data_IF_755325574683
#
_entry.id   IF_755325574683
#
_cell.length_a   1.000
_cell.length_b   1.000
_cell.length_c   1.000
_cell.angle_alpha   90.00
_cell.angle_beta   90.00
_cell.angle_gamma   90.00
#
_symmetry.space_group_name_H-M   'P 1'
#
loop_
_entity.id
_entity.type
_entity.pdbx_description
1 polymer ?
#
# COMPACT_ATOMS: atom_id res chain seq x y z
N UNK A 1 5.22 -4.16 -16.72
CA UNK A 1 4.33 -4.45 -15.48
C UNK A 1 3.52 -5.98 -15.54
N UNK A 2 2.86 -6.35 -16.84
CA UNK A 2 2.14 -7.61 -17.12
C UNK A 2 2.54 -8.49 -16.86
N UNK A 3 4.03 -8.92 -17.61
CA UNK A 3 4.79 -10.25 -17.72
C UNK A 3 5.28 -10.11 -15.78
N UNK A 4 5.74 -8.84 -15.09
CA UNK A 4 6.36 -9.38 -13.89
C UNK A 4 5.49 -9.44 -12.97
N UNK A 5 4.51 -8.44 -12.92
CA UNK A 5 3.24 -8.80 -11.46
C UNK A 5 2.20 -9.73 -12.05
N UNK A 6 1.78 -9.85 -13.01
CA UNK A 6 0.68 -10.70 -13.14
C UNK A 6 1.18 -12.13 -13.83
N UNK A 7 1.49 -13.01 -12.95
CA UNK A 7 2.14 -13.80 -13.45
C UNK A 7 2.27 -14.56 -14.92
N UNK A 8 3.29 -13.53 -15.60
CA UNK A 8 3.39 -13.52 -16.98
C UNK A 8 2.48 -13.55 -17.65
N UNK A 9 1.42 -12.76 -17.72
CA UNK A 9 0.37 -12.19 -18.30
C UNK A 9 -1.15 -13.48 -17.95
N UNK A 10 -0.99 -14.10 -16.86
CA UNK A 10 -2.34 -14.99 -16.53
C UNK A 10 -3.06 -13.93 -15.30
N UNK A 11 -2.83 -13.32 -14.98
CA UNK A 11 -3.07 -12.31 -13.93
C UNK A 11 -4.28 -11.33 -13.92
N UNK A 12 -4.62 -10.77 -13.01
CA UNK A 12 -5.67 -9.37 -13.69
C UNK A 12 -5.01 -7.84 -12.78
N UNK A 13 -5.34 -7.28 -13.90
CA UNK A 13 -5.17 -5.60 -13.06
C UNK A 13 -6.44 -5.20 -12.28
N UNK A 14 -6.73 -4.80 -11.29
CA UNK A 14 -8.16 -4.03 -11.01
C UNK A 14 -7.40 -2.44 -10.75
N UNK A 15 -8.28 -1.75 -11.25
CA UNK A 15 -8.83 -0.28 -11.55
C UNK A 15 -9.44 0.25 -10.17
N UNK A 16 -8.84 1.27 -9.56
CA UNK A 16 -9.59 1.97 -8.45
C UNK A 16 -9.45 3.54 -8.89
N UNK A 17 -10.41 4.06 -8.33
CA UNK A 17 -11.07 5.17 -8.63
C UNK A 17 -11.23 5.97 -6.80
N UNK A 18 -10.16 6.67 -6.86
CA UNK A 18 -10.15 7.65 -5.56
C UNK A 18 -10.34 8.86 -5.75
N UNK A 19 -11.34 9.53 -4.32
CA UNK A 19 -11.59 10.48 -4.36
C UNK A 19 -10.84 11.71 -4.94
N UNK A 20 -11.86 13.19 -4.81
CA UNK A 20 -11.11 14.59 -5.45
C UNK A 20 -9.97 14.98 -4.56
N UNK A 21 -9.37 14.39 -3.58
CA UNK A 21 -8.34 14.79 -2.67
C UNK A 21 -7.46 13.48 -2.85
N UNK A 22 -7.11 12.52 -4.07
CA UNK A 22 -6.98 11.50 -3.95
C UNK A 22 -6.60 10.54 -2.55
N UNK A 23 -7.54 10.35 -1.95
CA UNK A 23 -7.73 9.64 -0.90
C UNK A 23 -8.74 8.15 -1.69
N UNK A 24 -8.66 7.34 -0.68
CA UNK A 24 -9.46 5.76 -0.58
C UNK A 24 -9.76 5.50 0.63
N UNK A 25 -11.02 5.02 0.98
CA UNK A 25 -11.28 4.72 2.09
C UNK A 25 -11.42 3.46 2.18
N UNK A 26 -10.41 2.90 3.30
CA UNK A 26 -10.65 1.89 3.63
C UNK A 26 -10.70 1.13 5.24
N UNK A 27 -11.00 0.12 5.19
CA UNK A 27 -11.01 -0.56 6.70
C UNK A 27 -9.38 -0.50 7.11
N UNK A 28 -9.23 0.43 8.29
CA UNK A 28 -8.16 0.23 9.37
C UNK A 28 -8.33 0.58 10.35
N UNK A 29 -7.15 0.04 11.32
CA UNK A 29 -6.91 0.26 12.89
C UNK A 29 -7.23 2.42 12.68
N UNK A 30 -8.14 2.69 13.74
CA UNK A 30 -8.44 3.60 14.34
C UNK A 30 -8.31 3.68 15.66
N UNK A 31 -8.52 2.66 16.63
CA UNK A 31 -8.31 3.14 18.22
C UNK A 31 -8.12 1.72 18.58
N UNK A 32 -7.74 1.77 20.29
CA UNK A 32 -7.75 0.14 20.88
C UNK A 32 -8.65 0.29 21.84
N UNK A 33 -9.28 -0.66 22.27
CA UNK A 33 -10.26 -1.11 23.03
C UNK A 33 -9.29 -2.23 24.18
N UNK A 34 -10.13 -2.20 25.42
CA UNK A 34 -9.42 -3.38 26.13
C UNK A 34 -10.75 -4.01 26.60
N UNK A 35 -10.67 -4.86 26.63
CA UNK A 35 -11.63 -6.29 25.95
C UNK A 35 -11.69 -6.91 28.40
N UNK A 36 -13.05 -7.53 28.19
CA UNK A 36 -13.12 -7.96 30.09
C UNK A 36 -11.70 -8.68 30.35
N UNK A 37 -11.30 -9.68 28.89
CA UNK A 37 -10.15 -10.40 29.61
C UNK A 37 -8.79 -9.29 29.60
N UNK A 38 -8.82 -8.26 29.78
CA UNK A 38 -7.86 -7.17 29.91
C UNK A 38 -6.84 -7.14 28.86
N UNK A 39 -7.19 -7.91 27.64
CA UNK A 39 -6.75 -7.88 26.78
C UNK A 39 -6.96 -6.60 25.85
N UNK A 40 -5.64 -5.73 24.83
CA UNK A 40 -5.56 -4.40 24.28
C UNK A 40 -5.89 -5.39 22.73
N UNK A 41 -7.14 -4.93 21.87
CA UNK A 41 -7.82 -5.24 21.07
C UNK A 41 -7.33 -4.00 19.80
N UNK A 42 -7.12 -4.02 18.68
CA UNK A 42 -7.51 -2.85 17.84
C UNK A 42 -8.82 -3.20 17.30
N UNK A 43 -9.52 -1.67 17.56
CA UNK A 43 -10.58 -1.12 16.75
C UNK A 43 -10.48 -0.64 15.41
N UNK A 44 -10.92 -1.54 14.06
CA UNK A 44 -11.14 -1.19 12.84
C UNK A 44 -12.07 -0.02 12.26
N UNK A 45 -11.77 0.90 11.80
CA UNK A 45 -13.29 1.89 11.13
C UNK A 45 -12.72 1.97 9.88
N UNK A 46 -13.40 2.64 9.47
CA UNK A 46 -13.73 3.22 7.51
C UNK A 46 -12.93 4.53 7.78
N UNK A 47 -12.10 4.65 7.15
CA UNK A 47 -10.80 6.27 7.32
C UNK A 47 -10.49 6.49 5.25
N UNK A 48 -10.27 7.53 5.35
CA UNK A 48 -9.84 7.80 4.24
C UNK A 48 -8.38 8.01 4.22
N UNK A 49 -7.46 7.24 3.77
CA UNK A 49 -6.11 7.06 3.21
C UNK A 49 -5.62 7.99 2.40
N UNK A 50 -4.11 8.66 2.08
CA UNK A 50 -4.09 9.46 0.93
C UNK A 50 -3.46 8.46 0.12
N UNK A 51 -3.43 8.46 -0.78
CA UNK A 51 -2.46 7.97 -1.83
C UNK A 51 -0.88 8.79 -2.40
N UNK A 52 -0.08 8.04 -2.69
CA UNK A 52 1.13 9.34 -2.30
C UNK A 52 1.63 8.36 -3.52
N UNK A 53 1.81 9.82 -4.66
CA UNK A 53 2.69 9.32 -5.99
C UNK A 53 4.25 8.76 -5.86
N UNK A 54 4.85 7.84 -6.37
CA UNK A 54 6.19 7.91 -6.03
C UNK A 54 6.51 8.71 -6.67
N UNK A 55 7.73 9.27 -6.59
CA UNK A 55 8.82 9.94 -7.27
C UNK A 55 10.15 9.21 -7.57
N UNK A 56 10.62 10.03 -8.75
CA UNK A 56 11.48 9.06 -9.70
C UNK A 56 12.96 10.03 -9.52
N UNK A 57 13.79 10.11 -9.28
CA UNK A 57 15.09 10.54 -10.01
C UNK A 57 16.02 10.25 -8.56
N UNK A 58 17.13 10.98 -8.22
CA UNK A 58 18.53 11.10 -7.48
C UNK A 58 18.89 11.48 -6.01
N UNK A 59 17.12 11.74 -5.61
CA UNK A 59 17.29 12.16 -3.97
C UNK A 59 17.42 11.35 -3.24
N UNK A 60 18.97 11.34 -2.83
CA UNK A 60 19.36 10.62 -1.41
C UNK A 60 18.83 10.91 -0.43
N UNK A 61 18.04 9.92 0.14
CA UNK A 61 17.41 10.21 1.34
C UNK A 61 18.39 9.62 2.40
N UNK A 62 19.70 9.84 3.26
CA UNK A 62 20.31 9.29 3.93
C UNK A 62 19.31 9.33 5.60
N UNK A 63 19.56 8.00 6.12
CA UNK A 63 18.99 7.54 7.36
C UNK A 63 19.86 7.31 8.30
N UNK A 64 19.93 7.95 9.82
CA UNK A 64 20.61 6.97 10.55
C UNK A 64 20.04 6.22 11.39
N UNK A 65 20.59 5.04 11.60
CA UNK A 65 19.58 3.74 12.20
C UNK A 65 19.44 4.83 13.33
N UNK A 66 20.19 5.01 14.13
CA UNK A 66 20.48 5.60 15.57
C UNK A 66 19.73 6.63 15.85
N UNK A 67 19.25 7.13 14.76
CA UNK A 67 18.52 8.39 15.46
C UNK A 67 16.88 8.09 14.83
N UNK A 68 16.70 7.30 14.32
CA UNK A 68 15.34 6.77 13.61
C UNK A 68 14.47 5.51 14.40
N UNK A 69 14.68 5.40 15.49
CA UNK A 69 13.81 4.25 16.39
C UNK A 69 12.71 4.94 17.21
N UNK A 70 11.44 4.98 15.78
CA UNK A 70 10.16 5.44 15.81
C UNK A 70 9.30 4.89 16.53
N UNK A 71 9.64 3.33 17.18
CA UNK A 71 8.81 2.81 17.35
C UNK A 71 8.77 2.91 19.23
N UNK A 72 9.99 2.99 19.64
CA UNK A 72 10.28 3.11 20.59
C UNK A 72 9.86 4.17 21.90
N UNK A 73 10.03 4.10 23.28
CA UNK A 73 10.01 5.13 23.43
C UNK A 73 11.16 6.01 24.26
N UNK A 74 10.82 6.89 25.03
CA UNK A 74 12.09 7.79 25.04
C UNK A 74 13.31 7.17 26.29
N UNK A 75 12.97 6.08 26.98
CA UNK A 75 13.64 5.57 27.75
C UNK A 75 14.14 4.14 27.28
N UNK A 76 13.43 3.66 26.41
CA UNK A 76 13.98 2.97 25.37
C UNK A 76 15.11 2.88 24.75
N UNK A 77 14.51 4.24 23.54
CA UNK A 77 15.85 4.65 23.17
C UNK A 77 16.83 5.25 23.71
N UNK A 78 16.86 6.03 25.11
CA UNK A 78 18.15 5.94 25.99
C UNK A 78 18.90 4.50 26.12
N UNK A 79 17.91 3.86 26.41
CA UNK A 79 18.95 2.52 26.42
C UNK A 79 19.72 1.69 25.32
N UNK A 80 18.48 1.83 24.39
CA UNK A 80 19.31 1.35 22.79
C UNK A 80 20.47 2.42 22.87
N UNK A 81 20.89 3.82 23.17
CA UNK A 81 21.93 4.69 22.85
C UNK A 81 23.05 4.69 23.85
N UNK A 82 22.79 3.74 25.24
CA UNK A 82 23.54 3.70 26.36
C UNK A 82 24.52 2.88 26.40
N UNK A 83 26.06 3.04 26.42
CA UNK A 83 27.18 2.04 26.61
C UNK A 83 28.08 2.39 27.96
N UNK A 84 27.50 1.39 29.01
CA UNK A 84 27.85 2.33 30.81
C UNK A 84 27.57 2.97 31.20
N UNK A 85 28.15 4.23 31.30
CA UNK A 85 28.11 5.54 31.80
C UNK A 85 28.14 6.59 30.61
N UNK A 86 28.21 5.80 29.43
CA UNK A 86 27.94 6.65 28.42
C UNK A 86 26.99 6.66 27.51
N UNK A 87 26.57 8.10 27.15
CA UNK A 87 25.44 8.38 25.95
C UNK A 87 25.85 8.39 24.84
N UNK A 88 25.36 7.99 23.95
CA UNK A 88 25.67 8.10 22.26
C UNK A 88 24.98 9.66 21.84
N UNK A 89 25.84 10.37 21.58
CA UNK A 89 25.50 11.81 20.59
C UNK A 89 23.97 11.43 19.97
N UNK A 90 23.67 10.41 19.46
CA UNK A 90 22.29 10.24 18.71
C UNK A 90 21.31 10.33 19.54
N UNK A 91 21.71 10.50 21.05
CA UNK A 91 20.11 10.70 21.75
C UNK A 91 19.76 12.25 21.84
N UNK A 92 20.73 13.35 21.38
CA UNK A 92 20.47 14.36 21.07
C UNK A 92 19.25 14.90 20.11
N UNK A 93 19.44 14.16 19.13
CA UNK A 93 18.12 14.43 17.98
C UNK A 93 16.99 14.08 18.49
N UNK A 94 16.71 13.22 19.52
CA UNK A 94 15.29 12.97 20.33
C UNK A 94 15.45 13.99 21.26
N UNK A 95 15.77 14.86 22.03
CA UNK A 95 15.39 15.88 22.91
C UNK A 95 14.63 17.18 22.12
N UNK A 96 14.61 17.29 21.22
CA UNK A 96 13.30 17.81 20.40
C UNK A 96 12.17 16.86 20.00
N UNK A 97 11.35 16.45 20.17
CA UNK A 97 10.40 15.13 20.18
C UNK A 97 9.54 15.59 18.48
N UNK A 98 9.43 16.88 19.16
CA UNK A 98 8.27 17.48 17.61
C UNK A 98 8.99 17.56 16.50
N UNK A 99 10.42 17.93 16.48
CA UNK A 99 10.77 18.39 14.86
C UNK A 99 11.24 16.69 14.77
N UNK A 100 12.08 15.97 15.79
CA UNK A 100 12.38 14.74 15.73
C UNK A 100 11.00 13.90 14.66
N UNK A 101 9.68 13.84 15.46
CA UNK A 101 9.04 12.96 14.99
C UNK A 101 8.75 13.50 13.58
N UNK A 102 8.19 14.83 13.07
CA UNK A 102 8.21 15.27 11.97
C UNK A 102 9.37 14.65 10.85
N UNK A 103 10.65 14.82 11.20
CA UNK A 103 11.84 14.61 10.18
C UNK A 103 11.42 13.22 9.90
N UNK A 104 10.91 12.12 11.05
CA UNK A 104 11.19 10.95 11.02
C UNK A 104 10.17 10.33 9.78
N UNK A 105 8.80 10.89 10.10
CA UNK A 105 7.92 10.76 9.24
C UNK A 105 7.98 11.14 7.75
N UNK A 106 8.88 12.15 7.60
CA UNK A 106 8.75 13.21 6.25
C UNK A 106 9.96 11.66 5.87
N UNK A 107 11.30 11.58 6.34
CA UNK A 107 11.74 10.34 5.83
C UNK A 107 11.36 8.88 5.80
N UNK A 108 10.30 8.57 6.37
CA UNK A 108 9.42 7.17 6.40
C UNK A 108 8.37 7.34 4.69
N UNK A 109 8.23 8.56 5.10
CA UNK A 109 7.43 8.72 3.22
C UNK A 109 8.06 8.70 2.27
N UNK A 110 9.33 9.35 2.31
CA UNK A 110 10.35 9.25 1.34
C UNK A 110 11.04 8.16 0.58
N UNK A 111 11.23 7.46 1.75
CA UNK A 111 11.66 6.25 1.29
C UNK A 111 10.74 5.39 0.97
N UNK A 112 9.53 5.55 0.89
CA UNK A 112 8.37 4.28 0.69
C UNK A 112 7.99 5.17 -0.30
N UNK A 113 8.13 6.35 -0.71
CA UNK A 113 7.43 6.79 -2.59
C UNK A 113 9.03 7.48 -3.54
N UNK A 114 9.82 6.69 -3.42
CA UNK A 114 11.08 7.14 -3.85
C UNK A 114 11.62 6.25 -4.42
N UNK A 115 11.69 5.73 -6.22
CA UNK A 115 12.43 5.21 -6.61
C UNK A 115 13.35 5.44 -7.56
N UNK A 116 14.46 4.67 -7.88
CA UNK A 116 15.53 5.27 -8.99
C UNK A 116 15.32 5.64 -10.50
N UNK A 117 15.28 6.59 -11.02
CA UNK A 117 14.98 7.00 -12.06
C UNK A 117 14.56 5.76 -13.23
N UNK A 118 15.38 4.63 -13.68
CA UNK A 118 15.01 3.53 -14.26
C UNK A 118 14.07 2.73 -13.91
N UNK A 119 13.45 3.21 -12.88
CA UNK A 119 12.27 2.60 -13.02
C UNK A 119 10.78 3.30 -13.14
N UNK A 120 11.02 4.97 -13.40
CA UNK A 120 10.06 5.93 -14.03
C UNK A 120 8.82 5.28 -14.80
N UNK A 121 8.90 4.19 -15.48
CA UNK A 121 7.99 3.77 -16.21
C UNK A 121 6.93 2.85 -15.31
N UNK A 122 6.77 2.60 -14.42
CA UNK A 122 5.83 2.19 -13.73
C UNK A 122 4.67 3.14 -13.35
N UNK A 123 5.27 4.62 -13.20
CA UNK A 123 4.13 5.47 -12.92
C UNK A 123 3.14 5.30 -11.23
N UNK A 124 4.03 5.00 -10.91
CA UNK A 124 3.53 4.19 -9.08
C UNK A 124 2.73 5.39 -8.33
N UNK A 125 1.69 4.92 -8.01
CA UNK A 125 0.97 5.21 -6.72
C UNK A 125 1.24 4.04 -5.47
N UNK A 126 1.33 4.79 -4.17
CA UNK A 126 1.10 4.02 -3.15
C UNK A 126 0.15 4.12 -2.12
N UNK A 127 -0.53 3.52 -1.65
CA UNK A 127 -1.05 3.58 -0.39
C UNK A 127 -0.19 3.13 0.85
N UNK A 128 -0.06 3.55 1.69
CA UNK A 128 1.30 3.12 2.53
C UNK A 128 0.16 2.69 4.03
N UNK A 129 0.73 1.57 4.31
CA UNK A 129 0.02 1.49 6.11
C UNK A 129 1.37 0.81 6.25
N UNK A 130 1.51 0.87 7.79
CA UNK A 130 2.39 0.59 8.76
C UNK A 130 1.98 0.22 9.59
N UNK A 131 2.93 -1.02 10.15
CA UNK A 131 2.63 -1.84 11.50
C UNK A 131 2.92 -0.44 13.06
N UNK A 132 3.20 0.15 13.18
CA UNK A 132 3.31 0.65 13.85
C UNK A 132 2.48 -0.06 15.24
N UNK A 133 1.51 0.26 14.92
CA UNK A 133 0.74 0.17 16.13
C UNK A 133 0.01 -1.49 15.81
N UNK A 134 -0.28 -1.75 14.68
CA UNK A 134 -0.86 -3.30 14.41
C UNK A 134 0.05 -4.34 13.77
N UNK A 135 -0.02 -5.29 14.48
CA UNK A 135 1.14 -6.47 13.68
C UNK A 135 -0.02 -6.74 12.83
N UNK A 136 0.56 -7.38 11.71
CA UNK A 136 -0.12 -7.96 10.69
C UNK A 136 0.66 -8.76 10.29
N UNK A 137 0.75 -10.02 10.69
CA UNK A 137 2.22 -11.10 10.69
C UNK A 137 1.47 -12.61 9.49
N UNK A 138 0.18 -12.41 9.94
CA UNK A 138 -0.86 -13.35 9.04
C UNK A 138 -1.08 -12.84 7.85
N UNK A 139 -1.20 -13.85 6.76
CA UNK A 139 -1.37 -13.18 5.28
C UNK A 139 -2.77 -12.90 5.59
N UNK A 140 -4.02 -12.82 6.16
CA UNK A 140 -5.26 -12.60 6.07
C UNK A 140 -5.10 -11.30 6.86
N UNK A 141 -4.77 -10.93 7.86
CA UNK A 141 -4.71 -9.56 8.47
C UNK A 141 -3.87 -8.66 6.80
N UNK A 142 -3.31 -8.82 6.42
CA UNK A 142 -2.59 -7.96 5.13
C UNK A 142 -3.69 -7.83 3.99
N UNK A 143 -4.93 -8.60 3.93
CA UNK A 143 -5.90 -8.48 2.90
C UNK A 143 -6.80 -6.81 3.47
N UNK A 144 -6.50 -5.90 3.05
CA UNK A 144 -7.22 -4.53 3.72
C UNK A 144 -8.63 -4.82 2.60
N UNK A 145 -9.45 -4.17 3.39
CA UNK A 145 -11.01 -4.09 2.77
C UNK A 145 -10.88 -2.40 2.69
N UNK A 146 -11.65 -2.22 0.89
CA UNK A 146 -12.04 -1.23 0.66
C UNK A 146 -13.32 -0.64 0.37
N UNK A 147 -13.77 0.60 0.14
CA UNK A 147 -15.35 0.97 -0.02
C UNK A 147 -15.06 0.28 -1.71
N UNK A 148 -16.71 -0.92 -1.84
CA UNK A 148 -16.54 -1.35 -3.42
C UNK A 148 -16.98 -0.60 -4.41
N UNK A 149 -17.67 0.81 -4.38
CA UNK A 149 -17.61 2.24 -5.10
C UNK A 149 -16.31 2.69 -5.67
N UNK A 150 -15.01 2.03 -5.02
CA UNK A 150 -13.32 2.42 -5.56
C UNK A 150 -13.27 1.67 -6.87
N UNK A 151 -13.51 0.55 -6.79
CA UNK A 151 -13.53 -0.52 -7.96
C UNK A 151 -14.15 -0.07 -8.98
N UNK A 152 -13.50 0.05 -9.95
CA UNK A 152 -14.16 0.64 -11.38
C UNK A 152 -14.11 -0.24 -12.41
N UNK A 153 -13.11 -1.29 -12.37
CA UNK A 153 -12.60 -2.09 -13.72
C UNK A 153 -11.57 -3.39 -12.87
N UNK A 154 -11.65 -4.05 -13.91
CA UNK A 154 -10.83 -5.18 -13.62
C UNK A 154 -10.40 -5.36 -15.46
N UNK A 155 -8.90 -5.46 -15.41
CA UNK A 155 -8.20 -5.83 -16.85
C UNK A 155 -7.44 -7.22 -16.81
N UNK A 156 -8.52 -8.34 -17.47
CA UNK A 156 -7.87 -9.79 -17.67
C UNK A 156 -6.32 -9.81 -18.28
N UNK A 157 -5.44 -10.23 -18.23
CA UNK A 157 -4.21 -10.56 -18.53
C UNK A 157 -4.52 -11.81 -20.13
N UNK A 158 -3.27 -11.02 -20.94
CA UNK A 158 -3.61 -12.00 -22.35
C UNK A 158 -3.64 -13.45 -21.74
N UNK A 159 -2.90 -14.34 -20.85
CA UNK A 159 -3.17 -15.77 -20.72
C UNK A 159 -3.95 -15.55 -19.77
N UNK A 160 -4.61 -15.28 -19.08
CA UNK A 160 -5.64 -15.20 -18.11
C UNK A 160 -7.06 -16.93 -18.44
N UNK A 161 -7.01 -17.91 -17.88
CA UNK A 161 -7.40 -18.58 -18.38
C UNK A 161 -9.06 -18.35 -18.14
N UNK A 162 -10.01 -18.93 -19.28
CA UNK A 162 -11.31 -18.91 -19.21
C UNK A 162 -11.98 -19.27 -17.85
N UNK A 163 -11.51 -20.28 -17.32
CA UNK A 163 -12.01 -20.40 -15.95
C UNK A 163 -11.95 -19.28 -14.96
N UNK A 164 -10.45 -18.97 -14.87
CA UNK A 164 -10.32 -17.91 -14.06
C UNK A 164 -11.41 -16.60 -13.79
N UNK A 165 -11.15 -16.18 -15.05
CA UNK A 165 -12.41 -15.06 -16.01
C UNK A 165 -13.67 -15.07 -15.16
N UNK A 166 -14.34 -16.48 -15.44
CA UNK A 166 -14.92 -16.95 -15.31
C UNK A 166 -15.88 -17.10 -13.41
N UNK A 167 -14.98 -17.26 -12.85
CA UNK A 167 -14.64 -17.59 -11.34
C UNK A 167 -14.84 -15.92 -10.69
N UNK A 168 -13.36 -15.20 -11.26
CA UNK A 168 -13.85 -13.67 -10.97
C UNK A 168 -14.72 -12.76 -11.02
N UNK A 169 -15.30 -12.72 -12.83
CA UNK A 169 -16.59 -12.27 -12.94
C UNK A 169 -18.19 -13.27 -11.77
N UNK A 170 -17.88 -14.04 -11.88
CA UNK A 170 -19.12 -14.50 -10.51
C UNK A 170 -18.89 -14.22 -9.89
N UNK A 171 -17.67 -13.82 -8.89
CA UNK A 171 -17.61 -13.24 -7.66
C UNK A 171 -17.87 -11.91 -7.32
N UNK A 172 -18.01 -11.12 -8.47
CA UNK A 172 -17.76 -9.77 -8.60
C UNK A 172 -19.68 -9.56 -8.65
N UNK A 173 -20.38 -10.19 -9.22
CA UNK A 173 -21.33 -10.56 -10.26
C UNK A 173 -21.92 -10.90 -8.52
N UNK A 174 -21.78 -11.52 -7.53
CA UNK A 174 -22.56 -11.73 -5.98
C UNK A 174 -22.42 -11.10 -5.12
N UNK A 175 -21.31 -9.66 -5.33
CA UNK A 175 -21.34 -9.14 -4.25
C UNK A 175 -21.86 -7.60 -4.53
N UNK A 176 -21.53 -6.87 -3.50
CA UNK A 176 -21.66 -5.25 -3.94
C UNK A 176 -20.76 -4.70 -5.03
N UNK A 177 -19.80 -5.21 -5.69
CA UNK A 177 -19.00 -4.67 -6.87
C UNK A 177 -19.68 -4.50 -8.32
N UNK A 178 -21.19 -4.32 -8.34
CA UNK A 178 -21.99 -4.40 -9.66
C UNK A 178 -21.82 -3.97 -10.61
N UNK A 179 -21.19 -2.23 -10.74
CA UNK A 179 -20.84 -1.46 -11.25
C UNK A 179 -19.51 -1.75 -11.80
N UNK A 180 -18.82 -2.87 -11.71
CA UNK A 180 -17.35 -2.55 -12.42
C UNK A 180 -17.41 -3.48 -13.87
N UNK A 181 -16.29 -2.75 -14.45
CA UNK A 181 -16.58 -3.02 -15.92
C UNK A 181 -15.28 -4.03 -16.29
N UNK A 182 -15.44 -4.95 -16.90
CA UNK A 182 -14.40 -6.01 -17.47
C UNK A 182 -14.02 -5.83 -18.44
N UNK A 183 -12.36 -5.56 -18.85
CA UNK A 183 -11.52 -5.56 -19.91
C UNK A 183 -10.72 -6.78 -19.99
N UNK A 184 -10.29 -6.85 -21.68
CA UNK A 184 -9.39 -7.73 -21.40
C UNK A 184 -7.82 -7.36 -23.03
N UNK A 185 -7.05 -7.62 -21.94
CA UNK A 185 -5.75 -7.49 -23.06
C UNK A 185 -5.42 -8.13 -23.75
N UNK A 186 -5.09 -8.08 -25.03
CA UNK A 186 -5.16 -8.51 -26.37
C UNK A 186 -3.69 -8.05 -27.30
N UNK A 187 -2.75 -8.94 -27.47
CA UNK A 187 -1.84 -8.72 -28.35
C UNK A 187 -2.12 -8.35 -29.69
N UNK A 188 -2.00 -7.46 -30.09
CA UNK A 188 -2.51 -6.79 -31.90
C UNK A 188 -0.85 -7.33 -32.81
N UNK A 189 -0.95 -8.76 -33.69
CA UNK A 189 0.00 -8.33 -34.30
C UNK A 189 0.42 -7.54 -35.48
N UNK A 190 -0.29 -7.25 -35.78
CA UNK A 190 -0.46 -6.10 -37.23
C UNK A 190 0.64 -4.87 -36.84
N UNK A 191 -0.14 -4.22 -35.44
CA UNK A 191 0.61 -3.03 -35.10
C UNK A 191 2.05 -3.51 -33.69
N UNK A 192 2.21 -4.37 -33.07
CA UNK A 192 2.96 -5.14 -32.61
C UNK A 192 2.49 -4.51 -31.52
N UNK A 193 1.61 -4.08 -30.82
CA UNK A 193 1.42 -3.62 -29.78
C UNK A 193 -0.10 -4.47 -28.51
N UNK A 194 0.13 -4.13 -27.33
CA UNK A 194 -0.76 -5.01 -26.37
C UNK A 194 -1.85 -3.53 -26.57
N UNK A 195 -3.05 -4.30 -26.50
CA UNK A 195 -4.21 -2.97 -26.56
C UNK A 195 -5.14 -3.56 -25.38
N UNK A 196 -6.51 -2.93 -25.07
CA UNK A 196 -6.81 -2.99 -23.79
C UNK A 196 -8.58 -2.80 -24.21
N UNK A 197 -9.06 -3.85 -24.48
CA UNK A 197 -10.66 -3.68 -24.77
C UNK A 197 -11.26 -4.36 -23.62
N UNK A 198 -12.74 -3.28 -23.48
CA UNK A 198 -13.79 -3.46 -23.19
C UNK A 198 -14.38 -4.66 -23.31
N UNK A 199 -14.93 -5.86 -22.41
CA UNK A 199 -15.54 -6.99 -22.78
C UNK A 199 -16.90 -6.61 -22.53
N UNK A 200 -17.93 -6.54 -23.50
CA UNK A 200 -19.04 -6.52 -23.24
C UNK A 200 -19.66 -8.46 -22.26
N UNK A 201 -20.22 -8.51 -20.86
CA UNK A 201 -20.45 -9.43 -20.69
C UNK A 201 -21.76 -9.66 -21.39
N UNK A 202 -22.35 -11.06 -21.94
CA UNK A 202 -23.29 -11.76 -22.23
C UNK A 202 -24.07 -11.70 -21.07
N UNK A 203 -25.37 -11.46 -21.50
CA UNK A 203 -26.36 -11.78 -20.30
C UNK A 203 -26.43 -12.65 -20.27
#
# INVERSE_FOLDING_TARGET
MWGNYADNHKGAYLIYETDNDNKIEIMDNSEWETEENDEIVPIYSWSKKPISKVKYGDEICERNFFESLGQLNLLQIRSWLTSGDKISCCYETYKNKKEWHKQYWKIFKLKNCHKMKEWAYEEEYRLIIDNTFVKREKTVERNLSYNPKALKGIIFGIRTSEYDKKRIIDIIKKSSYSSVIFYQTEYDEEIQKINVREKKIGT
#
